data_IF_234447368036
#
_entry.id   IF_234447368036
#
_cell.length_a   1.000
_cell.length_b   1.000
_cell.length_c   1.000
_cell.angle_alpha   90.00
_cell.angle_beta   90.00
_cell.angle_gamma   90.00
#
_symmetry.space_group_name_H-M   'P 1'
#
loop_
_entity.id
_entity.type
_entity.pdbx_description
1 polymer ?
#
# COMPACT_ATOMS: atom_id res chain seq x y z
N UNK A 1 18.98 -7.60 -14.58
CA UNK A 1 17.78 -9.03 -14.46
C UNK A 1 18.50 -10.00 -13.78
N UNK A 2 19.67 -10.86 -14.35
CA UNK A 2 20.20 -12.03 -13.58
C UNK A 2 20.46 -11.66 -12.14
N UNK A 3 21.06 -10.53 -11.74
CA UNK A 3 20.99 -10.50 -9.93
C UNK A 3 20.14 -10.46 -9.03
N UNK A 4 18.64 -9.89 -9.56
CA UNK A 4 17.64 -10.20 -8.93
C UNK A 4 17.01 -11.37 -8.86
N UNK A 5 16.63 -11.86 -10.31
CA UNK A 5 16.82 -13.44 -10.27
C UNK A 5 17.37 -14.32 -9.41
N UNK A 6 18.54 -14.15 -9.26
CA UNK A 6 19.76 -15.33 -8.61
C UNK A 6 19.29 -14.45 -7.24
N UNK A 7 18.42 -13.69 -6.13
CA UNK A 7 18.15 -13.27 -5.06
C UNK A 7 16.90 -14.62 -4.86
N UNK A 8 17.22 -15.62 -3.09
CA UNK A 8 16.83 -16.55 -2.98
C UNK A 8 14.73 -16.37 -3.10
N UNK A 9 15.26 -14.85 -2.63
CA UNK A 9 13.45 -14.78 -2.14
C UNK A 9 12.68 -13.51 -3.27
N UNK A 10 13.51 -13.79 -4.39
CA UNK A 10 12.46 -12.59 -5.36
C UNK A 10 11.35 -13.74 -5.74
N UNK A 11 10.42 -12.50 -5.63
CA UNK A 11 9.19 -12.97 -6.44
C UNK A 11 8.98 -11.74 -7.24
N UNK A 12 8.50 -12.28 -8.36
CA UNK A 12 7.77 -11.52 -9.63
C UNK A 12 6.30 -11.47 -9.82
N UNK A 13 5.25 -10.59 -9.57
CA UNK A 13 3.87 -10.32 -9.57
C UNK A 13 3.66 -9.24 -10.88
N UNK A 14 2.87 -9.47 -11.34
CA UNK A 14 2.31 -8.69 -12.63
C UNK A 14 1.67 -7.36 -12.14
N UNK A 15 2.10 -6.30 -13.15
CA UNK A 15 1.56 -4.96 -12.79
C UNK A 15 0.39 -4.58 -13.94
N UNK A 16 -0.92 -4.27 -13.31
CA UNK A 16 -2.20 -3.76 -13.87
C UNK A 16 -1.70 -2.32 -14.15
N UNK A 17 -2.34 -1.30 -15.71
CA UNK A 17 -2.37 -0.01 -15.90
C UNK A 17 -4.10 0.29 -15.55
N UNK A 18 -4.82 1.03 -14.28
CA UNK A 18 -5.99 1.52 -14.60
C UNK A 18 -6.05 2.91 -14.93
N UNK A 19 -6.84 3.59 -15.21
CA UNK A 19 -7.18 4.63 -15.56
C UNK A 19 -7.68 5.78 -14.48
N UNK A 20 -7.25 6.61 -14.13
CA UNK A 20 -7.96 7.85 -13.33
C UNK A 20 -9.16 8.16 -13.69
N UNK A 21 -10.21 8.51 -13.38
CA UNK A 21 -11.31 9.07 -13.34
C UNK A 21 -10.94 10.40 -14.33
N UNK A 22 -11.97 10.61 -15.03
CA UNK A 22 -12.00 11.76 -16.27
C UNK A 22 -10.41 11.35 -16.92
N UNK A 23 -9.56 11.06 -16.66
CA UNK A 23 -8.31 10.99 -17.51
C UNK A 23 -7.82 10.06 -18.35
N UNK A 24 -7.29 10.18 -19.25
CA UNK A 24 -6.69 8.90 -20.75
C UNK A 24 -5.88 8.73 -20.25
N UNK A 25 -5.39 7.39 -20.09
CA UNK A 25 -4.57 6.09 -20.13
C UNK A 25 -3.65 6.91 -20.51
N UNK A 26 -3.51 7.69 -21.98
CA UNK A 26 -1.92 8.24 -22.55
C UNK A 26 -1.53 9.43 -21.82
N UNK A 27 -2.11 9.88 -20.98
CA UNK A 27 -1.86 10.97 -19.74
C UNK A 27 -1.33 10.30 -18.40
N UNK A 28 -2.41 9.67 -17.95
CA UNK A 28 -2.04 9.39 -16.59
C UNK A 28 -2.89 7.88 -15.84
N UNK A 29 -2.42 7.08 -14.86
CA UNK A 29 -3.06 5.86 -14.49
C UNK A 29 -2.64 5.52 -13.27
N UNK A 30 -3.23 4.72 -12.58
CA UNK A 30 -2.60 4.01 -11.64
C UNK A 30 -2.25 2.76 -11.77
N UNK A 31 -0.87 2.49 -11.39
CA UNK A 31 -0.37 1.28 -11.32
C UNK A 31 -0.60 0.59 -10.11
N UNK A 32 -1.36 -0.86 -10.31
CA UNK A 32 -1.81 -1.57 -9.48
C UNK A 32 -0.83 -3.16 -9.51
N UNK A 33 0.03 -2.88 -8.48
CA UNK A 33 0.82 -4.40 -8.44
C UNK A 33 0.19 -5.36 -7.81
N UNK A 34 -0.55 -6.69 -8.37
CA UNK A 34 -1.34 -7.32 -8.16
C UNK A 34 -0.01 -8.89 -7.06
N UNK A 35 -0.58 -8.48 -6.15
CA UNK A 35 0.07 -9.35 -5.18
C UNK A 35 -0.78 -10.92 -4.60
N UNK A 36 -1.85 -10.71 -4.97
CA UNK A 36 -2.81 -11.69 -5.43
C UNK A 36 -2.66 -13.23 -5.83
N UNK A 37 -2.18 -12.88 -7.32
CA UNK A 37 -1.51 -13.51 -8.15
C UNK A 37 -0.37 -14.33 -7.99
N UNK A 38 0.09 -15.36 -8.09
CA UNK A 38 -1.20 -16.69 -8.42
C UNK A 38 -1.83 -17.29 -7.02
N UNK A 39 -2.87 -17.78 -7.21
CA UNK A 39 -3.63 -18.10 -5.74
C UNK A 39 -2.11 -19.26 -5.70
N UNK A 40 -2.50 -19.12 -4.00
CA UNK A 40 -1.19 -20.20 -2.84
C UNK A 40 0.43 -19.81 -2.92
N UNK A 41 0.51 -19.23 -3.98
CA UNK A 41 2.17 -18.50 -3.86
C UNK A 41 2.37 -17.05 -4.26
N UNK A 42 1.07 -16.31 -4.14
CA UNK A 42 1.30 -15.02 -4.18
C UNK A 42 1.89 -14.13 -2.98
N UNK A 43 2.50 -13.10 -3.37
CA UNK A 43 2.60 -12.24 -1.73
C UNK A 43 1.97 -12.17 -0.86
N UNK A 44 0.50 -11.97 -1.16
CA UNK A 44 -0.28 -12.05 0.02
C UNK A 44 -0.73 -13.28 0.63
N UNK A 45 -0.60 -14.81 0.07
CA UNK A 45 -0.74 -16.01 0.21
C UNK A 45 0.71 -16.15 1.70
N UNK A 46 1.63 -15.85 0.89
CA UNK A 46 2.96 -16.25 2.05
C UNK A 46 2.98 -15.26 3.30
N UNK A 47 2.37 -14.52 2.97
CA UNK A 47 2.65 -13.28 4.14
C UNK A 47 2.33 -14.03 5.77
N UNK A 48 3.01 -14.25 6.60
CA UNK A 48 2.50 -14.32 7.99
C UNK A 48 1.62 -13.02 8.51
N UNK A 49 0.19 -13.43 8.61
CA UNK A 49 -0.29 -13.04 9.38
C UNK A 49 -0.85 -12.99 10.07
N UNK A 50 0.31 -13.60 10.90
CA UNK A 50 0.27 -13.51 12.70
C UNK A 50 1.33 -12.78 13.18
N UNK A 51 2.15 -12.35 12.01
CA UNK A 51 2.78 -11.04 12.61
C UNK A 51 2.18 -9.45 12.41
N UNK A 52 0.84 -9.57 11.63
CA UNK A 52 0.18 -8.40 11.42
C UNK A 52 -0.42 -7.39 12.54
N UNK A 53 0.05 -5.96 13.15
CA UNK A 53 -0.30 -6.17 14.33
C UNK A 53 -1.88 -5.80 14.31
N UNK A 54 -2.79 -6.28 15.80
CA UNK A 54 -3.66 -6.63 15.36
C UNK A 54 -4.73 -4.87 14.72
N UNK A 55 -5.34 -4.55 13.88
CA UNK A 55 -5.62 -3.84 12.94
C UNK A 55 -7.12 -3.76 13.21
N UNK A 56 -7.41 -3.71 14.84
CA UNK A 56 -9.21 -3.32 14.95
C UNK A 56 -9.68 -2.35 15.11
N UNK A 57 -9.70 -1.43 13.55
CA UNK A 57 -10.40 -0.33 13.75
C UNK A 57 -12.13 -0.37 14.59
N UNK A 58 -12.41 0.60 15.11
CA UNK A 58 -13.88 1.00 15.69
C UNK A 58 -14.37 0.87 14.09
N UNK A 59 -15.67 0.63 13.81
CA UNK A 59 -16.54 0.81 12.91
C UNK A 59 -17.42 2.16 12.43
N UNK A 60 -17.48 2.16 11.39
CA UNK A 60 -17.97 3.57 10.96
C UNK A 60 -19.23 4.14 11.81
N UNK A 61 -19.56 3.26 12.41
CA UNK A 61 -20.84 3.72 13.14
C UNK A 61 -20.83 4.46 14.33
N UNK A 62 -19.39 4.11 14.88
CA UNK A 62 -19.34 4.22 15.94
C UNK A 62 -19.34 6.21 16.20
N UNK A 63 -18.71 7.06 14.67
CA UNK A 63 -18.39 8.09 14.21
C UNK A 63 -20.02 9.20 14.63
N UNK A 64 -21.45 7.95 14.21
CA UNK A 64 -22.61 8.59 13.74
C UNK A 64 -23.50 8.37 15.43
N UNK A 65 -23.03 7.57 15.82
CA UNK A 65 -23.68 7.16 17.19
C UNK A 65 -22.47 8.65 18.25
N UNK A 66 -21.52 8.82 18.03
CA UNK A 66 -21.16 9.81 18.38
C UNK A 66 -21.58 10.99 17.96
N UNK A 67 -22.30 11.62 16.84
CA UNK A 67 -22.54 12.24 16.72
C UNK A 67 -23.89 12.58 17.24
N UNK A 68 -24.80 11.46 17.03
CA UNK A 68 -26.27 11.54 18.09
C UNK A 68 -26.07 11.85 19.68
N UNK A 69 -24.94 11.22 19.77
CA UNK A 69 -24.80 11.48 21.68
C UNK A 69 -24.96 12.86 21.63
N UNK A 70 -23.57 13.73 20.67
CA UNK A 70 -23.34 15.60 20.81
C UNK A 70 -24.89 16.48 20.53
N UNK A 71 -25.12 15.48 19.81
CA UNK A 71 -26.60 16.21 19.08
C UNK A 71 -27.53 16.42 20.20
N UNK A 72 -27.62 14.99 21.17
CA UNK A 72 -28.48 15.16 22.45
C UNK A 72 -28.36 15.45 23.41
N UNK A 73 -27.19 15.97 23.64
CA UNK A 73 -25.98 16.39 25.02
C UNK A 73 -26.12 18.06 24.71
N UNK A 74 -25.71 18.41 23.55
CA UNK A 74 -26.35 20.02 23.42
C UNK A 74 -27.12 20.11 22.03
N UNK A 75 -28.29 20.41 22.45
CA UNK A 75 -30.22 20.51 21.57
C UNK A 75 -29.19 22.32 20.89
N UNK A 76 -29.05 22.34 19.99
CA UNK A 76 -29.10 23.73 19.11
C UNK A 76 -27.45 23.97 19.09
N UNK A 77 -26.75 23.33 19.34
CA UNK A 77 -25.08 23.79 19.45
C UNK A 77 -24.75 23.31 17.74
N UNK A 78 -23.56 23.69 17.14
CA UNK A 78 -22.79 23.26 16.12
C UNK A 78 -21.97 22.24 16.95
N UNK A 79 -21.96 21.16 15.93
CA UNK A 79 -21.18 19.81 16.09
C UNK A 79 -20.10 19.88 15.14
N UNK A 80 -18.54 19.75 15.34
CA UNK A 80 -17.62 19.87 14.31
C UNK A 80 -17.06 18.45 13.79
N UNK A 81 -16.39 18.57 12.93
CA UNK A 81 -15.52 17.27 12.69
C UNK A 81 -14.34 17.52 11.87
N UNK A 82 -13.54 17.38 12.47
CA UNK A 82 -11.92 16.97 11.21
C UNK A 82 -11.48 15.95 11.05
N UNK A 83 -11.39 15.95 9.48
CA UNK A 83 -10.90 14.70 8.97
C UNK A 83 -9.82 15.31 8.35
N UNK A 84 -9.02 14.74 8.17
CA UNK A 84 -7.80 14.28 7.75
C UNK A 84 -7.57 13.10 6.57
N UNK A 85 -7.17 13.42 5.06
CA UNK A 85 -6.60 12.81 4.48
C UNK A 85 -5.20 12.52 4.14
N UNK A 86 -4.57 11.62 4.52
CA UNK A 86 -3.37 11.33 4.34
C UNK A 86 -2.80 10.94 2.79
N UNK A 87 -2.14 11.66 1.90
CA UNK A 87 -1.98 11.15 0.69
C UNK A 87 -1.33 10.36 1.08
N UNK A 88 -1.09 9.17 0.00
CA UNK A 88 0.57 8.80 -0.53
C UNK A 88 0.83 7.89 1.31
N UNK A 89 -0.18 7.67 1.88
CA UNK A 89 0.11 7.03 3.41
C UNK A 89 1.05 5.91 3.64
N UNK A 90 0.97 4.89 2.55
CA UNK A 90 1.89 3.54 2.13
C UNK A 90 2.56 3.65 2.19
N UNK A 91 3.20 4.84 0.59
CA UNK A 91 4.29 5.44 0.36
C UNK A 91 5.47 6.07 1.38
N UNK A 92 5.05 6.29 2.43
CA UNK A 92 6.08 7.01 3.70
C UNK A 92 6.51 5.69 4.46
N UNK A 93 5.68 4.54 4.20
CA UNK A 93 6.16 3.31 5.56
C UNK A 93 7.08 3.00 4.51
N UNK A 94 8.58 2.56 5.36
CA UNK A 94 9.54 1.66 4.54
C UNK A 94 9.29 0.38 4.68
N UNK A 95 9.63 -0.30 3.32
CA UNK A 95 9.66 -1.86 3.53
C UNK A 95 11.22 -2.43 4.14
N UNK A 96 11.31 -3.27 5.17
CA UNK A 96 12.18 -3.71 5.42
C UNK A 96 12.80 -4.47 3.92
N UNK A 97 14.25 -3.76 4.51
CA UNK A 97 15.58 -4.55 2.80
C UNK A 97 15.24 -6.08 2.63
N UNK A 98 14.85 -7.03 3.49
CA UNK A 98 15.32 -8.41 3.30
C UNK A 98 14.16 -8.96 2.60
N UNK A 99 13.10 -8.23 3.40
CA UNK A 99 11.45 -8.57 2.26
C UNK A 99 11.37 -7.85 1.05
N UNK A 100 12.10 -7.06 0.63
CA UNK A 100 11.42 -5.87 -0.89
C UNK A 100 11.92 -6.64 -2.11
N UNK A 101 12.57 -7.64 -2.37
CA UNK A 101 12.46 -8.51 -3.27
C UNK A 101 11.24 -9.12 -3.19
N UNK A 102 10.86 -9.39 -3.17
CA UNK A 102 9.27 -10.24 -2.79
C UNK A 102 7.99 -8.91 -3.55
N UNK A 103 8.14 -7.90 -3.39
CA UNK A 103 7.85 -6.73 -4.36
C UNK A 103 8.20 -6.29 -5.78
N UNK A 104 9.04 -7.51 -6.28
CA UNK A 104 9.68 -7.45 -7.82
C UNK A 104 8.41 -7.54 -8.75
N UNK A 105 8.27 -7.11 -10.14
CA UNK A 105 7.90 -7.67 -10.73
C UNK A 105 8.27 -6.69 -12.69
N UNK A 106 7.92 -6.95 -13.40
CA UNK A 106 8.51 -7.16 -14.71
C UNK A 106 7.62 -6.46 -15.78
N UNK A 107 7.60 -5.51 -17.03
CA UNK A 107 7.03 -5.09 -17.63
C UNK A 107 7.26 -5.97 -19.06
N UNK A 108 6.17 -6.31 -19.95
CA UNK A 108 6.69 -7.13 -20.78
C UNK A 108 7.12 -6.41 -22.16
N UNK A 109 7.52 -5.11 -22.01
CA UNK A 109 7.99 -4.45 -23.01
C UNK A 109 9.71 -3.30 -22.43
N UNK A 110 10.07 -4.16 -21.72
CA UNK A 110 11.33 -3.60 -20.83
C UNK A 110 12.23 -4.40 -20.09
N UNK A 111 13.41 -4.75 -20.58
CA UNK A 111 14.53 -5.32 -20.10
C UNK A 111 14.86 -5.16 -18.68
N UNK A 112 13.53 -4.15 -18.17
CA UNK A 112 13.84 -3.32 -16.55
C UNK A 112 12.91 -4.46 -16.11
N UNK A 113 13.11 -4.71 -14.59
CA UNK A 113 12.38 -5.49 -13.49
C UNK A 113 12.56 -4.17 -12.73
N UNK A 114 11.17 -4.05 -12.00
CA UNK A 114 10.99 -2.96 -10.84
C UNK A 114 10.74 -3.95 -9.80
N UNK A 115 11.61 -3.14 -8.13
CA UNK A 115 11.04 -3.58 -6.94
C UNK A 115 10.51 -2.46 -6.48
N UNK A 116 9.33 -2.93 -6.21
CA UNK A 116 8.64 -2.02 -5.48
C UNK A 116 7.88 -1.91 -4.07
N UNK A 117 8.79 -0.79 -3.86
CA UNK A 117 9.19 -1.20 -1.90
C UNK A 117 10.74 -0.55 -1.24
N UNK A 118 11.28 0.24 -2.18
CA UNK A 118 12.85 1.08 -1.74
C UNK A 118 12.34 2.59 -1.00
N UNK A 119 11.75 2.86 -0.11
CA UNK A 119 12.08 4.04 0.75
C UNK A 119 13.65 3.66 1.18
N UNK A 120 14.46 4.11 0.40
CA UNK A 120 15.98 3.70 0.84
C UNK A 120 16.42 5.42 1.42
N UNK A 121 16.36 4.70 3.09
CA UNK A 121 16.94 5.90 4.13
C UNK A 121 18.37 5.51 3.70
N UNK A 122 19.17 5.95 2.96
CA UNK A 122 21.03 5.69 2.69
C UNK A 122 21.57 6.57 3.65
N UNK A 123 21.54 6.53 4.92
CA UNK A 123 22.50 6.95 5.65
C UNK A 123 23.95 6.34 5.47
N UNK A 124 24.55 6.55 4.72
CA UNK A 124 26.05 6.41 4.40
C UNK A 124 26.46 7.13 5.70
N UNK A 125 27.12 6.53 6.64
CA UNK A 125 27.92 6.90 7.46
C UNK A 125 29.10 6.50 7.62
N UNK A 126 30.17 6.71 6.47
CA UNK A 126 31.04 6.10 6.97
C UNK A 126 31.95 7.17 7.93
N UNK A 127 32.46 6.13 8.95
CA UNK A 127 33.47 6.33 9.90
C UNK A 127 33.91 5.47 10.46
#
# INVERSE_FOLDING_TARGET
MAALTAEPGFHSSAFALVPKRDVPLSEDGRIIHDLSAPQGLSVNDITDTSLTPDARWDQFSCISIRIVELRTRYPGCRIYALVADIAEAFHHVPVHAHHSSAFGGTFPRSHIGIVSGMANRSGYSNG
#
